data_IF_653134887584
#
_entry.id   IF_653134887584
#
_cell.length_a   1.000
_cell.length_b   1.000
_cell.length_c   1.000
_cell.angle_alpha   90.00
_cell.angle_beta   90.00
_cell.angle_gamma   90.00
#
_symmetry.space_group_name_H-M   'P 1'
#
loop_
_entity.id
_entity.type
_entity.pdbx_description
1 polymer ?
#
# COMPACT_ATOMS: atom_id res chain seq x y z
N UNK A 1 -6.22 -1.79 -20.69
CA UNK A 1 -6.69 -3.38 -20.42
C UNK A 1 -7.74 -3.60 -20.09
N UNK A 2 -8.68 -4.52 -20.19
CA UNK A 2 -10.15 -5.03 -19.71
C UNK A 2 -10.08 -6.19 -19.57
N UNK A 3 -9.72 -7.06 -20.17
CA UNK A 3 -9.65 -8.30 -20.34
C UNK A 3 -8.40 -9.23 -20.76
N UNK A 4 -7.70 -10.01 -19.91
CA UNK A 4 -6.58 -10.83 -20.51
C UNK A 4 -7.08 -12.26 -20.34
N UNK A 5 -5.98 -12.63 -21.66
CA UNK A 5 -6.41 -14.52 -21.52
C UNK A 5 -4.98 -14.84 -21.90
N UNK A 6 -4.40 -15.52 -20.80
CA UNK A 6 -3.00 -15.79 -20.30
C UNK A 6 -2.68 -16.99 -20.66
N UNK A 7 -3.81 -18.29 -21.22
CA UNK A 7 -3.24 -19.10 -21.44
C UNK A 7 -3.69 -19.16 -22.90
N UNK A 8 -3.91 -18.00 -23.99
CA UNK A 8 -4.00 -18.41 -25.34
C UNK A 8 -2.41 -18.24 -26.15
N UNK A 9 -1.94 -18.78 -26.75
CA UNK A 9 -0.56 -18.09 -27.69
C UNK A 9 -0.91 -17.77 -28.97
N UNK A 10 -0.59 -17.13 -29.31
CA UNK A 10 0.23 -15.79 -28.49
C UNK A 10 -0.96 -15.12 -27.48
N UNK A 11 -0.47 -14.71 -26.54
CA UNK A 11 -1.23 -14.10 -25.06
C UNK A 11 -2.46 -13.19 -25.41
N UNK A 12 -3.54 -12.68 -25.42
CA UNK A 12 -4.56 -12.06 -26.11
C UNK A 12 -5.18 -11.41 -24.65
N UNK A 13 -5.24 -10.07 -25.13
CA UNK A 13 -5.33 -8.75 -24.35
C UNK A 13 -6.20 -7.74 -24.83
N UNK A 14 -7.70 -7.46 -24.64
CA UNK A 14 -8.47 -7.07 -24.65
C UNK A 14 -8.92 -5.48 -24.41
N UNK A 15 -8.67 -4.25 -24.51
CA UNK A 15 -8.29 -2.61 -24.30
C UNK A 15 -9.03 -2.13 -24.69
N UNK A 16 -9.70 -1.14 -24.42
CA UNK A 16 -10.80 0.22 -24.33
C UNK A 16 -10.46 0.52 -26.25
N UNK A 17 -9.16 0.06 -26.72
CA UNK A 17 -8.98 1.01 -28.28
C UNK A 17 -8.78 -0.35 -28.98
N UNK A 18 -8.64 -1.39 -28.60
CA UNK A 18 -8.62 -2.78 -29.29
C UNK A 18 -7.94 -3.80 -28.65
N UNK A 19 -8.11 -4.85 -29.27
CA UNK A 19 -7.37 -5.87 -29.07
C UNK A 19 -5.57 -6.39 -29.21
N UNK A 20 -4.79 -6.92 -28.24
CA UNK A 20 -3.79 -6.82 -28.34
C UNK A 20 -3.24 -8.05 -28.20
N UNK A 21 -2.26 -8.76 -28.98
CA UNK A 21 -1.19 -10.47 -28.67
C UNK A 21 -0.08 -9.89 -28.29
N UNK A 22 0.38 -10.65 -27.23
CA UNK A 22 2.12 -10.67 -27.17
C UNK A 22 2.31 -12.20 -26.78
N UNK A 23 3.93 -12.50 -26.86
CA UNK A 23 4.24 -13.51 -26.86
C UNK A 23 4.87 -13.65 -25.34
N UNK A 24 5.37 -12.25 -24.81
CA UNK A 24 5.56 -12.21 -23.27
C UNK A 24 4.93 -11.05 -22.71
N UNK A 25 4.25 -11.04 -21.34
CA UNK A 25 3.00 -10.51 -20.62
C UNK A 25 4.07 -9.80 -19.67
N UNK A 26 4.84 -8.77 -18.91
CA UNK A 26 4.86 -7.73 -17.77
C UNK A 26 3.92 -7.69 -16.93
N UNK A 27 3.29 -8.08 -16.30
CA UNK A 27 2.23 -7.48 -15.54
C UNK A 27 2.83 -6.46 -14.23
N UNK A 28 2.23 -5.28 -14.39
CA UNK A 28 2.76 -4.11 -13.35
C UNK A 28 1.67 -2.96 -13.01
N UNK A 29 0.77 -3.71 -12.86
CA UNK A 29 -0.70 -3.01 -12.51
C UNK A 29 -1.06 -2.10 -11.12
N UNK A 30 0.19 -2.85 -10.61
CA UNK A 30 0.74 -1.86 -9.14
C UNK A 30 -0.42 -2.26 -8.22
N UNK A 31 -0.57 -1.71 -7.35
CA UNK A 31 -1.44 -1.41 -5.76
C UNK A 31 -2.12 0.18 -5.12
N UNK A 32 -3.43 -0.22 -5.21
CA UNK A 32 -3.94 0.90 -4.41
C UNK A 32 -4.42 1.26 -2.77
N UNK A 33 -3.66 2.54 -2.38
CA UNK A 33 -3.77 2.54 -1.16
C UNK A 33 -5.58 2.30 -1.02
N UNK A 34 -5.60 1.72 0.27
CA UNK A 34 -7.46 2.42 1.00
C UNK A 34 -7.54 3.30 1.90
N UNK A 35 -8.37 3.78 1.84
CA UNK A 35 -8.50 5.31 2.12
C UNK A 35 -10.25 4.64 3.20
N UNK A 36 -10.56 5.99 4.13
CA UNK A 36 -11.76 5.41 4.48
C UNK A 36 -13.11 5.84 3.84
N UNK A 37 -13.07 7.12 2.65
CA UNK A 37 -14.21 7.25 1.92
C UNK A 37 -14.59 8.40 2.55
N UNK A 38 -13.98 9.46 3.17
CA UNK A 38 -14.38 10.45 3.66
C UNK A 38 -14.17 11.94 2.85
N UNK A 39 -14.99 12.40 2.30
CA UNK A 39 -15.01 13.50 1.46
C UNK A 39 -13.62 14.18 1.65
N UNK A 40 -13.22 14.81 2.66
CA UNK A 40 -11.98 15.42 3.66
C UNK A 40 -10.82 14.19 2.76
N UNK A 41 -10.96 13.25 2.92
CA UNK A 41 -9.24 12.70 2.79
C UNK A 41 -9.33 12.83 1.12
N UNK A 42 -9.90 13.33 0.22
CA UNK A 42 -9.91 13.17 -1.28
C UNK A 42 -9.36 14.87 -1.64
N UNK A 43 -10.24 16.22 -0.53
CA UNK A 43 -9.59 17.39 -0.85
C UNK A 43 -8.61 17.35 -0.47
N UNK A 44 -8.27 16.71 0.97
CA UNK A 44 -6.66 17.34 1.58
C UNK A 44 -5.75 16.30 0.72
N UNK A 45 -5.64 14.85 0.02
CA UNK A 45 -5.01 14.28 -0.66
C UNK A 45 -3.33 14.96 -0.90
N UNK A 46 -2.24 14.55 -0.90
CA UNK A 46 -1.55 15.43 -1.25
C UNK A 46 -1.36 16.66 -1.01
N UNK A 47 -1.79 17.43 0.16
CA UNK A 47 -2.33 18.32 0.77
C UNK A 47 -1.99 18.68 2.61
N UNK A 48 -1.98 17.06 2.98
CA UNK A 48 -1.66 16.79 4.27
C UNK A 48 -1.88 15.36 4.68
N UNK A 49 -2.69 14.67 3.57
CA UNK A 49 -3.34 13.42 3.81
C UNK A 49 -2.31 12.56 2.62
N UNK A 50 -1.89 11.37 3.67
CA UNK A 50 -1.07 10.39 2.57
C UNK A 50 -1.52 9.03 3.28
N UNK A 51 -1.01 8.32 2.56
CA UNK A 51 -0.99 6.67 2.86
C UNK A 51 0.59 5.76 2.92
N UNK A 52 1.60 6.98 3.18
CA UNK A 52 2.59 6.14 3.31
C UNK A 52 3.56 7.21 3.99
N UNK A 53 3.96 6.61 5.48
CA UNK A 53 4.85 7.59 6.28
C UNK A 53 6.10 7.50 5.95
N UNK A 54 6.83 6.36 5.06
CA UNK A 54 8.21 6.27 4.83
C UNK A 54 8.40 7.48 3.45
N UNK A 55 7.52 7.47 2.70
CA UNK A 55 7.41 8.61 1.37
C UNK A 55 7.15 9.62 1.92
N UNK A 56 6.86 10.48 3.18
CA UNK A 56 5.65 11.86 3.13
C UNK A 56 6.27 11.97 5.10
N UNK A 57 6.77 11.12 5.77
CA UNK A 57 6.77 11.49 6.96
C UNK A 57 8.31 12.68 7.63
N UNK A 58 8.73 12.52 6.48
CA UNK A 58 10.07 13.52 6.58
C UNK A 58 9.63 15.08 6.51
N UNK A 59 8.15 14.73 5.68
CA UNK A 59 7.84 16.47 5.68
C UNK A 59 6.79 17.18 7.06
N UNK A 60 6.78 16.21 7.72
CA UNK A 60 6.28 16.07 8.93
C UNK A 60 6.79 16.43 10.12
N UNK A 61 8.50 16.83 10.20
CA UNK A 61 9.80 16.51 11.32
C UNK A 61 9.42 17.45 12.39
N UNK A 62 8.93 17.23 13.67
CA UNK A 62 8.96 18.23 14.59
C UNK A 62 7.56 18.47 14.51
N UNK A 63 6.58 18.00 13.74
CA UNK A 63 4.80 18.46 13.71
C UNK A 63 4.22 17.35 14.36
N UNK A 64 3.28 17.74 14.76
CA UNK A 64 2.32 16.68 15.16
C UNK A 64 1.73 15.94 14.13
N UNK A 65 1.32 14.91 14.39
CA UNK A 65 0.51 14.00 13.05
C UNK A 65 -0.12 12.90 13.65
N UNK A 66 -1.76 12.59 12.73
CA UNK A 66 -2.20 11.75 12.62
C UNK A 66 -1.91 10.79 11.80
N UNK A 67 -2.19 8.87 12.69
CA UNK A 67 -2.24 8.00 11.75
C UNK A 67 -3.09 6.92 12.08
N UNK A 68 -4.09 6.34 11.04
CA UNK A 68 -5.31 6.02 11.14
C UNK A 68 -5.12 4.51 10.94
N UNK A 69 -5.03 3.34 11.93
CA UNK A 69 -4.75 2.07 11.46
C UNK A 69 -5.17 1.36 12.68
N UNK A 70 -4.51 -0.51 12.64
CA UNK A 70 -4.48 -1.23 13.47
C UNK A 70 -3.51 -2.45 13.56
N UNK A 71 -3.07 -2.51 12.26
CA UNK A 71 -2.50 -3.52 11.73
C UNK A 71 -0.96 -3.73 11.35
N UNK A 72 0.30 -3.99 11.52
CA UNK A 72 1.75 -4.17 11.72
C UNK A 72 1.90 -3.08 10.83
N UNK A 73 1.57 -2.82 9.93
CA UNK A 73 1.77 -1.58 9.42
C UNK A 73 1.89 -0.56 9.88
N UNK A 74 0.43 -0.47 10.21
CA UNK A 74 -0.15 0.74 10.57
C UNK A 74 0.95 1.38 12.33
N UNK A 75 1.50 0.37 12.67
CA UNK A 75 2.11 0.37 13.90
C UNK A 75 3.42 0.38 13.35
N UNK A 76 3.97 -0.12 13.10
CA UNK A 76 5.37 0.09 12.54
C UNK A 76 5.65 1.33 11.81
N UNK A 77 4.52 2.18 10.86
CA UNK A 77 4.38 3.37 10.45
C UNK A 77 4.30 4.98 11.46
N UNK A 78 3.72 4.21 12.56
CA UNK A 78 3.11 4.99 13.72
C UNK A 78 4.58 4.78 14.67
N UNK A 79 5.61 3.89 14.76
CA UNK A 79 6.73 3.75 15.63
C UNK A 79 7.68 4.82 14.51
N UNK A 80 7.63 4.35 13.38
CA UNK A 80 8.30 5.41 12.40
C UNK A 80 8.27 6.91 12.32
N UNK A 81 7.45 7.46 12.87
CA UNK A 81 6.53 8.61 12.70
C UNK A 81 6.75 9.10 13.81
N UNK A 82 7.13 8.73 14.87
CA UNK A 82 7.13 8.67 16.28
C UNK A 82 9.11 9.73 16.12
N UNK A 83 9.76 8.91 15.32
CA UNK A 83 10.91 8.87 15.64
C UNK A 83 11.51 10.48 14.60
N UNK A 84 10.38 10.73 13.89
CA UNK A 84 10.32 12.10 13.22
C UNK A 84 9.44 13.48 13.81
N UNK A 85 8.10 13.11 14.16
CA UNK A 85 7.13 13.97 14.26
C UNK A 85 7.27 14.15 15.69
N UNK A 86 6.72 15.45 16.02
CA UNK A 86 7.06 15.91 17.72
C UNK A 86 5.65 15.01 18.57
N UNK A 87 5.02 14.31 17.86
CA UNK A 87 3.69 13.49 18.71
C UNK A 87 3.00 13.10 17.82
N UNK A 88 2.98 11.98 17.58
CA UNK A 88 1.56 10.85 16.65
C UNK A 88 0.43 10.61 17.46
N UNK A 89 -0.65 10.85 16.63
CA UNK A 89 -2.13 10.53 17.44
C UNK A 89 -2.22 9.29 16.62
N UNK A 90 -2.52 8.18 17.27
CA UNK A 90 -2.88 6.63 16.54
C UNK A 90 -4.12 6.87 16.39
N UNK A 91 -4.99 6.86 15.91
CA UNK A 91 -6.44 6.26 15.54
C UNK A 91 -6.40 5.12 15.39
N UNK A 92 -7.65 4.49 16.38
CA UNK A 92 -7.59 2.83 16.57
C UNK A 92 -9.38 2.73 16.63
N UNK A 93 -10.24 2.16 15.99
CA UNK A 93 -11.61 1.79 16.26
C UNK A 93 -12.11 0.92 17.30
N UNK A 94 -10.79 0.00 18.35
CA UNK A 94 -10.91 -0.65 18.80
C UNK A 94 -10.11 -0.75 20.09
N UNK A 95 -10.04 -1.50 21.01
CA UNK A 95 -8.49 -1.22 22.16
C UNK A 95 -7.52 -2.52 21.81
N UNK A 96 -7.74 -3.51 20.67
CA UNK A 96 -7.59 -4.84 20.22
C UNK A 96 -6.83 -4.54 18.65
N UNK A 97 -5.51 -4.36 18.49
CA UNK A 97 -4.95 -4.27 17.12
C UNK A 97 -4.32 -5.61 16.84
N UNK A 98 -4.63 -5.87 15.35
CA UNK A 98 -4.54 -7.03 14.68
C UNK A 98 -2.83 -7.17 14.11
N UNK A 99 -2.38 -6.67 15.28
CA UNK A 99 -0.77 -6.70 14.83
C UNK A 99 -0.13 -7.43 15.64
N UNK A 100 1.07 -8.24 15.44
CA UNK A 100 1.74 -9.49 16.13
C UNK A 100 1.60 -8.32 17.57
N UNK A 101 2.23 -9.37 18.42
CA UNK A 101 1.88 -8.73 19.72
C UNK A 101 3.28 -8.29 20.56
N UNK A 102 4.69 -8.51 19.50
CA UNK A 102 5.70 -7.99 19.65
C UNK A 102 5.85 -6.48 19.15
N UNK A 103 4.50 -6.36 18.41
CA UNK A 103 4.61 -5.04 17.69
C UNK A 103 3.57 -4.18 18.09
N UNK A 104 2.56 -4.88 18.99
CA UNK A 104 1.57 -3.78 19.81
C UNK A 104 2.54 -3.42 20.78
N UNK A 105 3.33 -4.41 21.57
CA UNK A 105 4.27 -3.95 22.99
C UNK A 105 5.19 -3.00 22.53
N UNK A 106 5.74 -3.25 21.68
CA UNK A 106 7.03 -2.06 21.25
C UNK A 106 6.18 -0.56 20.97
N UNK A 107 4.59 -1.03 20.57
CA UNK A 107 3.65 0.41 20.42
C UNK A 107 3.21 1.23 21.49
N UNK A 108 2.87 0.29 22.77
CA UNK A 108 2.96 0.50 23.88
C UNK A 108 4.18 1.38 24.75
N UNK A 109 5.09 0.70 24.93
CA UNK A 109 6.62 1.40 24.86
C UNK A 109 6.64 2.75 24.24
N UNK A 110 6.72 2.95 23.16
CA UNK A 110 6.71 4.55 22.42
C UNK A 110 5.59 5.03 23.17
N UNK A 111 4.41 4.60 23.25
CA UNK A 111 3.40 5.72 23.98
C UNK A 111 3.93 5.82 25.48
N UNK A 112 4.03 5.27 26.25
CA UNK A 112 4.59 5.53 27.51
C UNK A 112 5.86 6.37 27.63
N UNK A 113 6.28 6.74 26.41
CA UNK A 113 8.05 7.83 26.59
C UNK A 113 6.55 9.27 26.04
N UNK A 114 5.55 9.19 25.65
CA UNK A 114 4.80 10.53 25.62
C UNK A 114 4.58 10.67 24.00
N UNK A 115 5.49 10.09 23.18
CA UNK A 115 5.42 10.11 21.71
C UNK A 115 4.66 9.82 20.69
N UNK A 116 3.51 9.04 21.25
CA UNK A 116 2.42 8.32 20.61
C UNK A 116 1.18 8.33 21.25
N UNK A 117 0.17 8.89 21.26
CA UNK A 117 -0.67 8.84 21.95
C UNK A 117 -1.45 8.26 21.48
N UNK A 118 -2.87 7.03 22.00
CA UNK A 118 -3.12 6.35 21.36
C UNK A 118 -4.97 6.41 21.67
N UNK A 119 -5.38 6.97 20.73
CA UNK A 119 -6.99 7.05 20.64
C UNK A 119 -7.69 5.57 20.33
N UNK A 120 -7.85 4.73 20.91
CA UNK A 120 -8.78 3.75 21.15
C UNK A 120 -9.96 4.14 21.03
N UNK A 121 -11.06 3.01 20.24
CA UNK A 121 -12.43 3.47 20.28
C UNK A 121 -12.77 4.50 19.61
N UNK A 122 -11.62 4.70 18.54
CA UNK A 122 -12.00 6.19 17.84
C UNK A 122 -12.42 5.84 16.52
N UNK A 123 -13.30 6.98 15.92
CA UNK A 123 -12.35 6.39 14.36
C UNK A 123 -12.14 8.44 13.90
N UNK A 124 -11.80 8.34 12.96
CA UNK A 124 -11.58 9.70 11.87
C UNK A 124 -13.11 10.31 11.45
N UNK A 125 -13.59 10.84 11.88
CA UNK A 125 -14.85 12.04 10.96
C UNK A 125 -14.60 12.43 10.25
N UNK A 126 -13.69 13.30 10.08
CA UNK A 126 -13.49 14.58 9.28
C UNK A 126 -11.84 14.68 9.41
N UNK A 127 -11.25 15.42 8.58
CA UNK A 127 -10.00 16.24 8.61
C UNK A 127 -10.38 17.28 7.85
N UNK A 128 -9.92 18.38 9.10
CA UNK A 128 -9.85 19.79 9.15
C UNK A 128 -8.40 20.15 8.22
N UNK A 129 -9.20 21.38 7.64
CA UNK A 129 -8.02 21.99 7.17
C UNK A 129 -8.25 23.41 6.15
N UNK A 130 -7.36 24.19 5.33
CA UNK A 130 -7.56 25.09 4.92
C UNK A 130 -6.76 25.32 3.63
N UNK A 131 -7.18 26.48 2.92
CA UNK A 131 -6.17 26.26 1.49
C UNK A 131 -4.86 26.04 1.54
N UNK A 132 -4.43 25.94 2.62
CA UNK A 132 -2.42 25.33 2.52
C UNK A 132 -2.15 23.71 3.09
N UNK A 133 -3.54 23.18 3.30
CA UNK A 133 -3.77 21.96 3.77
C UNK A 133 -4.53 21.93 5.38
N UNK A 134 -3.87 20.56 5.74
CA UNK A 134 -4.22 19.74 6.96
C UNK A 134 -4.12 20.28 8.24
N UNK A 135 -4.77 20.91 9.08
CA UNK A 135 -4.74 21.95 10.13
C UNK A 135 -5.10 20.85 11.12
N UNK A 136 -5.96 19.93 11.18
CA UNK A 136 -6.34 18.73 12.55
C UNK A 136 -7.38 17.96 11.63
N UNK A 137 -7.73 17.16 12.78
CA UNK A 137 -8.74 15.98 12.68
C UNK A 137 -9.81 15.92 13.64
N UNK A 138 -11.38 15.37 13.33
CA UNK A 138 -12.21 15.55 14.09
C UNK A 138 -12.08 13.71 14.69
N UNK A 139 -11.56 13.66 15.93
CA UNK A 139 -12.53 12.50 16.11
C UNK A 139 -14.05 11.93 16.91
N UNK A 140 -14.27 10.66 16.35
CA UNK A 140 -15.77 10.25 17.20
C UNK A 140 -15.08 9.48 18.07
N UNK A 141 -15.64 9.44 19.29
CA UNK A 141 -15.52 8.50 20.43
C UNK A 141 -16.83 7.79 19.84
N UNK A 142 -16.27 6.10 19.58
CA UNK A 142 -17.45 5.31 19.40
C UNK A 142 -18.32 4.80 21.13
N UNK A 143 -17.90 4.95 22.11
CA UNK A 143 -18.35 4.44 23.35
C UNK A 143 -19.40 5.74 24.00
N UNK A 144 -19.03 6.78 23.51
CA UNK A 144 -19.26 7.95 24.25
C UNK A 144 -20.40 9.07 23.26
N UNK A 145 -19.73 8.80 21.81
CA UNK A 145 -20.44 9.48 20.97
C UNK A 145 -19.89 10.82 20.72
N UNK A 146 -18.91 11.59 21.54
CA UNK A 146 -17.86 13.28 21.61
C UNK A 146 -17.09 12.89 20.37
N UNK A 147 -17.03 14.14 19.90
CA UNK A 147 -16.49 14.28 18.79
C UNK A 147 -15.27 15.44 19.23
N UNK A 148 -13.90 15.55 19.05
CA UNK A 148 -13.05 16.19 19.54
C UNK A 148 -12.04 16.56 18.30
N UNK A 149 -11.38 17.58 18.04
CA UNK A 149 -10.97 18.26 17.26
C UNK A 149 -9.15 18.17 18.11
N UNK A 150 -8.59 17.61 17.07
CA UNK A 150 -7.20 17.14 17.47
C UNK A 150 -6.38 18.25 16.39
N UNK A 151 -5.43 19.49 16.56
CA UNK A 151 -4.61 20.07 15.78
C UNK A 151 -3.31 18.94 15.47
N UNK A 152 -3.49 18.87 13.96
CA UNK A 152 -2.46 18.45 13.31
C UNK A 152 -2.07 18.57 11.52
N UNK A 153 -0.74 18.18 11.75
CA UNK A 153 -0.58 18.98 10.08
C UNK A 153 -0.06 18.21 9.07
N UNK A 154 -1.07 16.44 9.39
CA UNK A 154 -0.54 15.57 8.49
C UNK A 154 -1.55 14.17 8.96
N UNK A 155 -1.80 13.63 7.73
CA UNK A 155 -2.99 12.39 8.31
C UNK A 155 -2.28 11.67 7.35
N UNK A 156 -1.98 10.39 8.14
CA UNK A 156 -1.88 9.02 7.59
C UNK A 156 -2.38 7.86 7.48
N UNK A 157 -3.03 7.57 6.48
CA UNK A 157 -4.08 6.50 6.46
C UNK A 157 -3.27 5.11 6.13
N UNK A 158 -3.56 3.97 7.18
CA UNK A 158 -2.71 2.80 7.34
C UNK A 158 -3.82 1.93 7.45
N UNK A 159 -4.57 1.75 7.00
CA UNK A 159 -5.85 0.62 6.62
C UNK A 159 -5.45 -0.99 5.64
N UNK A 160 -4.11 -0.15 4.89
CA UNK A 160 -3.97 -1.43 4.01
C UNK A 160 -3.78 -0.63 2.65
N UNK A 161 -3.96 -1.85 1.55
CA UNK A 161 -3.62 -2.15 0.13
C UNK A 161 -4.63 -2.61 -0.71
N UNK A 162 -4.62 -2.74 -1.72
CA UNK A 162 -5.49 -3.79 -2.66
C UNK A 162 -4.77 -3.14 -4.02
N UNK A 163 -4.01 -4.90 -4.36
CA UNK A 163 -2.87 -5.08 -5.60
C UNK A 163 -3.87 -4.57 -6.73
N UNK A 164 -3.41 -4.49 -7.81
CA UNK A 164 -4.81 -4.16 -8.82
C UNK A 164 -4.34 -5.47 -9.68
N UNK A 165 -5.07 -6.50 -9.52
CA UNK A 165 -4.95 -7.93 -10.13
C UNK A 165 -6.05 -8.60 -10.08
N UNK A 166 -7.75 -7.82 -9.96
CA UNK A 166 -8.60 -8.84 -10.29
C UNK A 166 -8.38 -9.90 -11.35
N UNK A 167 -8.47 -9.02 -12.34
CA UNK A 167 -8.49 -9.22 -13.82
C UNK A 167 -7.66 -10.79 -14.15
N UNK A 168 -6.86 -10.66 -13.24
CA UNK A 168 -6.19 -12.67 -13.40
C UNK A 168 -6.34 -13.09 -12.29
N UNK A 169 -7.62 -12.96 -11.02
CA UNK A 169 -7.70 -13.85 -9.97
C UNK A 169 -7.67 -15.58 -10.63
N UNK A 170 -8.46 -15.42 -11.37
CA UNK A 170 -8.73 -17.12 -12.14
C UNK A 170 -8.14 -17.74 -12.64
N UNK A 171 -6.63 -16.79 -13.24
CA UNK A 171 -6.05 -17.17 -13.88
C UNK A 171 -4.06 -17.18 -13.56
N UNK A 172 -3.68 -16.51 -12.51
CA UNK A 172 -2.89 -16.75 -11.91
C UNK A 172 -2.52 -17.15 -10.55
N UNK A 173 -1.55 -17.50 -10.08
CA UNK A 173 -1.48 -18.19 -8.47
C UNK A 173 -1.44 -16.59 -7.84
N UNK A 174 -2.26 -16.67 -6.69
CA UNK A 174 -2.38 -15.64 -5.83
C UNK A 174 -1.84 -15.55 -4.27
N UNK A 175 -1.43 -14.64 -3.82
CA UNK A 175 -1.68 -14.96 -1.99
C UNK A 175 -1.99 -13.39 -1.85
N UNK A 176 -3.24 -13.47 -1.00
CA UNK A 176 -4.20 -12.11 -0.75
C UNK A 176 -4.13 -11.16 -1.74
N UNK A 177 -4.38 -11.82 -2.95
CA UNK A 177 -4.69 -10.71 -4.19
C UNK A 177 -3.43 -10.16 -5.06
N UNK A 178 -2.08 -10.81 -4.53
CA UNK A 178 -1.10 -10.07 -5.00
C UNK A 178 -0.71 -11.10 -5.68
N UNK A 179 -0.10 -11.68 -6.86
CA UNK A 179 0.56 -12.14 -8.02
C UNK A 179 1.63 -13.00 -7.39
N UNK A 180 1.57 -14.35 -7.04
CA UNK A 180 2.80 -14.86 -6.87
C UNK A 180 3.58 -15.12 -7.77
N UNK A 181 5.08 -14.93 -7.35
CA UNK A 181 6.03 -15.21 -8.70
C UNK A 181 7.20 -15.79 -7.85
N UNK A 182 8.25 -17.08 -8.54
CA UNK A 182 8.71 -17.71 -8.36
C UNK A 182 9.67 -17.88 -7.51
N UNK A 183 10.40 -16.12 -7.68
CA UNK A 183 11.43 -15.77 -6.53
C UNK A 183 12.89 -16.02 -6.91
N UNK A 184 13.96 -15.32 -6.83
CA UNK A 184 15.54 -15.69 -6.94
C UNK A 184 16.08 -16.45 -7.21
N UNK A 185 15.69 -18.05 -6.66
CA UNK A 185 15.93 -19.36 -6.47
C UNK A 185 15.94 -19.92 -8.04
N UNK A 186 14.43 -19.52 -8.56
CA UNK A 186 14.01 -20.50 -9.76
C UNK A 186 15.09 -19.89 -11.09
N UNK A 187 16.22 -19.17 -11.24
CA UNK A 187 16.42 -18.65 -12.20
C UNK A 187 15.80 -17.80 -12.94
N UNK A 188 14.39 -17.16 -12.76
CA UNK A 188 13.58 -16.42 -13.38
C UNK A 188 12.27 -15.84 -12.02
N UNK A 189 12.91 -14.64 -11.23
CA UNK A 189 12.59 -14.05 -10.04
C UNK A 189 11.31 -13.74 -10.32
N UNK A 190 10.21 -13.37 -11.17
CA UNK A 190 9.29 -12.77 -11.77
C UNK A 190 8.65 -12.91 -12.32
N UNK A 191 8.80 -14.71 -12.93
CA UNK A 191 8.07 -15.29 -13.62
C UNK A 191 6.67 -15.84 -12.66
N UNK A 192 5.70 -15.86 -13.43
CA UNK A 192 4.34 -16.72 -12.72
C UNK A 192 4.35 -18.05 -13.11
N UNK A 193 2.92 -18.31 -12.80
CA UNK A 193 2.32 -19.91 -12.73
C UNK A 193 2.45 -20.12 -14.52
N UNK A 194 2.09 -18.79 -15.35
CA UNK A 194 2.09 -19.75 -16.73
C UNK A 194 3.19 -18.83 -17.32
N UNK A 195 3.40 -19.88 -18.13
CA UNK A 195 5.05 -19.43 -18.85
C UNK A 195 4.55 -18.28 -19.93
N UNK A 196 5.48 -17.32 -19.80
CA UNK A 196 5.58 -16.12 -20.76
C UNK A 196 5.04 -14.80 -19.90
N UNK A 197 4.45 -15.16 -18.32
CA UNK A 197 3.54 -14.02 -18.21
C UNK A 197 4.70 -13.99 -16.62
N UNK A 198 5.12 -12.59 -16.75
CA UNK A 198 5.78 -11.96 -15.07
C UNK A 198 5.15 -11.04 -14.58
N UNK A 199 5.62 -10.84 -13.09
CA UNK A 199 4.81 -9.41 -12.35
C UNK A 199 6.05 -8.80 -11.60
N UNK A 200 5.52 -7.87 -11.92
CA UNK A 200 6.73 -6.69 -11.13
C UNK A 200 5.89 -5.80 -10.42
N UNK A 201 6.23 -5.21 -9.44
CA UNK A 201 6.03 -3.99 -8.67
C UNK A 201 4.75 -4.57 -7.73
N UNK A 202 4.19 -3.22 -7.49
CA UNK A 202 3.20 -3.72 -5.67
C UNK A 202 2.30 -4.32 -6.14
N UNK A 203 2.20 -4.88 -7.44
CA UNK A 203 0.51 -6.10 -7.50
C UNK A 203 1.13 -6.89 -7.35
N UNK A 204 2.94 -7.81 -7.23
CA UNK A 204 3.27 -8.97 -6.42
C UNK A 204 4.17 -8.46 -4.87
N UNK A 205 4.19 -7.18 -4.84
CA UNK A 205 4.97 -6.90 -3.45
C UNK A 205 4.31 -6.56 -2.58
N UNK A 206 3.68 -7.50 -1.37
CA UNK A 206 3.06 -7.61 -0.70
C UNK A 206 3.50 -6.43 0.38
N UNK A 207 4.61 -6.32 0.67
CA UNK A 207 5.69 -6.39 1.83
C UNK A 207 6.19 -4.97 1.67
N UNK A 208 7.17 -4.36 0.49
CA UNK A 208 8.08 -3.48 0.83
C UNK A 208 6.95 -2.09 0.35
N UNK A 209 6.28 -2.48 -1.00
CA UNK A 209 5.88 -1.17 -1.88
C UNK A 209 6.59 0.15 -2.15
N UNK A 210 7.80 -0.19 -2.35
CA UNK A 210 8.72 0.98 -2.72
C UNK A 210 9.02 1.22 -3.63
N UNK A 211 8.94 2.44 -4.21
CA UNK A 211 9.58 3.09 -5.77
C UNK A 211 10.51 2.11 -6.58
N UNK A 212 11.65 2.34 -5.42
CA UNK A 212 13.13 1.12 -6.03
C UNK A 212 12.63 -0.03 -5.65
N UNK A 213 11.80 -0.56 -5.06
CA UNK A 213 11.80 -2.30 -5.32
C UNK A 213 10.80 -2.79 -6.23
N UNK A 214 10.20 -1.60 -6.82
CA UNK A 214 9.07 -1.97 -8.03
C UNK A 214 10.27 -1.71 -9.34
N UNK A 215 11.03 -0.33 -9.33
CA UNK A 215 12.22 -0.66 -10.72
C UNK A 215 12.50 -1.79 -10.17
N UNK A 216 13.71 -2.40 -9.19
CA UNK A 216 14.30 -3.48 -9.01
C UNK A 216 13.49 -4.76 -9.73
N UNK A 217 12.34 -4.74 -9.13
CA UNK A 217 11.31 -6.13 -9.78
C UNK A 217 11.07 -5.57 -11.26
N UNK A 218 10.63 -4.48 -11.32
CA UNK A 218 10.55 -4.46 -13.33
C UNK A 218 11.88 -4.56 -14.09
N UNK A 219 13.25 -4.48 -13.52
CA UNK A 219 14.37 -4.88 -14.38
C UNK A 219 14.61 -6.29 -14.07
N UNK A 220 14.08 -7.25 -12.90
CA UNK A 220 14.02 -8.39 -13.50
C UNK A 220 13.13 -9.06 -14.08
N UNK A 221 12.14 -8.44 -14.43
CA UNK A 221 10.68 -9.22 -15.29
C UNK A 221 11.41 -8.78 -16.71
N UNK A 222 11.73 -7.73 -16.90
CA UNK A 222 12.03 -7.46 -18.43
C UNK A 222 13.42 -8.67 -18.55
N UNK A 223 14.24 -8.61 -17.68
CA UNK A 223 15.47 -9.82 -17.80
C UNK A 223 14.69 -11.19 -18.02
N UNK A 224 14.34 -11.83 -17.26
CA UNK A 224 13.28 -12.73 -17.25
C UNK A 224 13.00 -12.86 -18.99
N UNK A 225 11.54 -11.96 -19.18
CA UNK A 225 11.02 -12.15 -20.29
C UNK A 225 11.99 -12.17 -21.94
N UNK A 226 13.07 -11.30 -21.32
CA UNK A 226 13.65 -11.37 -22.70
C UNK A 226 14.64 -13.04 -23.23
N UNK A 227 15.19 -13.58 -21.61
CA UNK A 227 15.21 -14.78 -21.59
C UNK A 227 14.26 -15.66 -22.12
N UNK A 228 12.98 -15.51 -22.03
CA UNK A 228 12.35 -16.70 -22.09
C UNK A 228 12.19 -16.65 -23.52
N UNK A 229 11.97 -14.96 -24.16
CA UNK A 229 11.35 -15.07 -25.74
C UNK A 229 13.08 -15.69 -26.76
N UNK A 230 13.81 -15.51 -26.16
CA UNK A 230 15.51 -16.11 -26.80
C UNK A 230 14.90 -17.37 -26.34
N UNK A 231 15.05 -18.16 -25.11
CA UNK A 231 15.30 -19.73 -25.35
C UNK A 231 14.20 -20.71 -25.67
N UNK A 232 12.75 -19.76 -26.53
CA UNK A 232 11.46 -20.04 -27.13
C UNK A 232 11.59 -19.82 -28.72
N UNK A 233 12.75 -19.33 -28.83
CA UNK A 233 13.09 -18.91 -30.79
C UNK A 233 12.09 -17.88 -30.94
N UNK A 234 11.28 -16.57 -29.85
CA UNK A 234 10.53 -15.74 -30.07
C UNK A 234 11.33 -14.60 -30.87
N UNK A 235 12.21 -14.47 -30.54
CA UNK A 235 13.22 -13.02 -30.69
C UNK A 235 14.72 -13.70 -31.28
N UNK A 236 15.21 -12.92 -32.45
CA UNK A 236 16.81 -13.04 -32.83
C UNK A 236 17.94 -12.73 -31.84
#
# INVERSE_FOLDING_TARGET
>A
ITEAHLNEKPIRLVGNNGNYTCDALIIATGASAKYLGLPSEEEFKGKGVSACATCDGFFYRNQEVAIVGGGDSAIKEAIYLAGIASKVHMIHRRDQYRAEKIMVDRLKAVAAEGKIVLHEFCTLDEILGDKTGVTGVRLNNLKTGEKEDIPVMGVFIAIGHSPNTKMFEDQLEMNHGYIVTKGIASGAAQATNIPGVFAAGDCQDQVYRQAITSAASGCMAALDALNYLETNGLVD
#
